data_IF_303806865258
#
_entry.id   IF_303806865258
#
_cell.length_a   1.000
_cell.length_b   1.000
_cell.length_c   1.000
_cell.angle_alpha   90.00
_cell.angle_beta   90.00
_cell.angle_gamma   90.00
#
_symmetry.space_group_name_H-M   'P 1'
#
loop_
_entity.id
_entity.type
_entity.pdbx_description
1 polymer ?
#
# COMPACT_ATOMS: atom_id res chain seq x y z
N UNK A 1 -15.01 -24.11 -7.06
CA UNK A 1 -15.19 -25.07 -8.44
C UNK A 1 -13.85 -25.82 -9.01
N UNK A 2 -13.50 -27.25 -8.97
CA UNK A 2 -12.73 -27.65 -9.85
C UNK A 2 -12.69 -27.66 -11.95
N UNK A 3 -11.60 -26.87 -12.03
CA UNK A 3 -11.31 -27.46 -13.20
C UNK A 3 -10.31 -27.67 -14.01
N UNK A 4 -10.42 -28.31 -14.91
CA UNK A 4 -9.09 -28.75 -15.80
C UNK A 4 -8.10 -28.18 -16.77
N UNK A 5 -6.71 -27.56 -16.25
CA UNK A 5 -5.83 -27.11 -17.00
C UNK A 5 -5.18 -27.76 -17.96
N UNK A 6 -4.66 -27.40 -18.77
CA UNK A 6 -3.25 -27.89 -19.32
C UNK A 6 -2.19 -26.94 -19.81
N UNK A 7 -0.84 -27.57 -19.25
CA UNK A 7 0.24 -26.63 -19.40
C UNK A 7 1.01 -27.05 -20.81
N UNK A 8 2.00 -25.87 -21.00
CA UNK A 8 2.79 -25.78 -21.90
C UNK A 8 4.20 -26.33 -21.11
N UNK A 9 5.10 -26.77 -21.96
CA UNK A 9 6.51 -26.30 -21.43
C UNK A 9 7.31 -25.82 -20.77
N UNK A 10 6.72 -24.02 -20.43
CA UNK A 10 6.95 -23.30 -20.02
C UNK A 10 5.81 -23.40 -18.55
N UNK A 11 5.37 -24.13 -18.41
CA UNK A 11 4.15 -24.06 -17.12
C UNK A 11 2.95 -22.94 -17.52
N UNK A 12 2.60 -22.58 -18.44
CA UNK A 12 1.74 -21.42 -19.34
C UNK A 12 0.71 -22.38 -19.34
N UNK A 13 -0.76 -21.92 -18.58
CA UNK A 13 -1.72 -22.31 -19.07
C UNK A 13 -2.21 -22.04 -20.81
N UNK A 14 -2.53 -22.99 -21.50
CA UNK A 14 -2.22 -23.00 -23.07
C UNK A 14 -4.18 -23.61 -23.35
N UNK A 15 -4.49 -23.76 -22.19
CA UNK A 15 -5.89 -24.71 -22.69
C UNK A 15 -7.02 -24.70 -21.16
N UNK A 16 -8.22 -24.82 -21.17
CA UNK A 16 -8.89 -24.93 -19.92
C UNK A 16 -10.25 -25.79 -20.57
N UNK A 17 -10.83 -26.69 -19.41
CA UNK A 17 -12.39 -26.95 -18.85
C UNK A 17 -12.68 -26.77 -18.30
N UNK A 18 -13.49 -25.43 -17.93
CA UNK A 18 -14.58 -25.08 -16.63
C UNK A 18 -15.61 -25.25 -16.97
N UNK A 19 -16.27 -26.35 -17.85
CA UNK A 19 -17.89 -26.52 -18.20
C UNK A 19 -18.69 -26.81 -16.46
N UNK A 20 -18.21 -27.88 -16.12
CA UNK A 20 -18.64 -27.73 -14.70
C UNK A 20 -17.63 -28.94 -14.62
N UNK A 21 -17.41 -29.13 -12.74
CA UNK A 21 -16.30 -30.31 -12.46
C UNK A 21 -16.29 -31.84 -12.32
N UNK A 22 -17.43 -32.33 -13.47
CA UNK A 22 -17.28 -33.71 -13.66
C UNK A 22 -16.77 -33.63 -15.02
N UNK A 23 -16.87 -32.78 -15.71
CA UNK A 23 -16.37 -32.51 -17.21
C UNK A 23 -14.32 -32.69 -17.03
N UNK A 24 -14.31 -31.48 -15.66
CA UNK A 24 -12.98 -31.08 -15.63
C UNK A 24 -12.57 -32.74 -15.17
N UNK A 25 -13.05 -33.24 -14.14
CA UNK A 25 -12.89 -34.18 -13.24
C UNK A 25 -12.21 -35.27 -14.45
N UNK A 26 -13.19 -35.98 -15.48
CA UNK A 26 -12.96 -36.43 -16.60
C UNK A 26 -11.96 -35.98 -17.81
N UNK A 27 -11.57 -34.65 -17.22
CA UNK A 27 -10.69 -34.37 -18.44
C UNK A 27 -8.92 -34.33 -17.80
N UNK A 28 -9.21 -34.39 -16.37
CA UNK A 28 -7.87 -33.99 -15.92
C UNK A 28 -7.48 -35.78 -15.74
N UNK A 29 -8.32 -36.91 -16.60
CA UNK A 29 -7.91 -38.33 -16.36
C UNK A 29 -6.72 -38.22 -17.71
N UNK A 30 -6.69 -37.52 -18.61
CA UNK A 30 -6.02 -37.58 -20.11
C UNK A 30 -4.92 -36.53 -19.30
N UNK A 31 -3.32 -37.25 -20.33
CA UNK A 31 -2.64 -36.84 -19.91
C UNK A 31 -2.04 -35.56 -20.10
N UNK A 32 -1.06 -34.88 -19.41
CA UNK A 32 -1.00 -33.12 -19.60
C UNK A 32 -1.91 -32.40 -19.29
N UNK A 33 -3.12 -33.05 -18.55
CA UNK A 33 -4.33 -32.44 -18.17
C UNK A 33 -3.99 -32.17 -16.18
N UNK A 34 -4.13 -31.43 -15.37
CA UNK A 34 -3.77 -31.02 -14.55
C UNK A 34 -5.43 -30.21 -13.55
N UNK A 35 -5.70 -31.17 -12.98
CA UNK A 35 -6.88 -31.08 -12.15
C UNK A 35 -6.34 -29.51 -10.91
N UNK A 36 -7.26 -28.76 -10.60
CA UNK A 36 -6.75 -27.21 -10.00
C UNK A 36 -8.12 -26.54 -9.44
N UNK A 37 -8.29 -26.00 -8.52
CA UNK A 37 -9.18 -25.27 -7.81
C UNK A 37 -9.06 -23.86 -8.67
N UNK A 38 -10.34 -23.65 -9.62
CA UNK A 38 -10.71 -22.53 -9.89
C UNK A 38 -10.80 -21.35 -9.44
N UNK A 39 -10.16 -20.16 -8.98
CA UNK A 39 -10.27 -18.44 -8.66
C UNK A 39 -11.30 -17.82 -9.68
N UNK A 40 -11.97 -17.44 -8.82
CA UNK A 40 -13.26 -16.24 -9.37
C UNK A 40 -12.58 -15.30 -10.36
N UNK A 41 -11.25 -14.75 -9.96
CA UNK A 41 -10.56 -13.96 -11.26
C UNK A 41 -10.06 -14.88 -12.34
N UNK A 42 -9.91 -16.03 -12.36
CA UNK A 42 -9.44 -16.82 -14.00
C UNK A 42 -10.50 -16.14 -14.81
N UNK A 43 -9.85 -16.21 -15.91
CA UNK A 43 -10.71 -16.25 -17.34
C UNK A 43 -9.84 -17.01 -17.83
N UNK A 44 -10.39 -17.61 -19.39
CA UNK A 44 -9.99 -18.28 -20.04
C UNK A 44 -9.58 -17.59 -21.43
N UNK A 45 -10.20 -16.10 -21.49
CA UNK A 45 -9.51 -15.22 -22.76
C UNK A 45 -8.34 -14.58 -21.91
N UNK A 46 -7.45 -14.96 -20.74
CA UNK A 46 -6.71 -14.27 -20.55
C UNK A 46 -5.93 -15.38 -19.69
N UNK A 47 -5.96 -17.08 -19.99
CA UNK A 47 -5.36 -17.69 -19.19
C UNK A 47 -3.78 -17.68 -19.46
N UNK A 48 -3.40 -17.54 -20.49
CA UNK A 48 -1.69 -17.18 -20.84
C UNK A 48 -1.16 -16.83 -19.54
N UNK A 49 -1.50 -15.72 -18.74
CA UNK A 49 -1.15 -15.44 -17.70
C UNK A 49 -1.14 -15.86 -16.39
N UNK A 50 -1.78 -17.05 -16.76
CA UNK A 50 -1.70 -17.77 -15.44
C UNK A 50 -0.61 -19.46 -15.34
N UNK A 51 -0.46 -19.68 -14.33
CA UNK A 51 0.65 -21.23 -14.35
C UNK A 51 0.07 -22.32 -13.01
N UNK A 52 0.41 -22.99 -12.79
CA UNK A 52 0.15 -23.55 -11.68
C UNK A 52 1.18 -23.73 -10.59
N UNK A 53 1.19 -23.08 -9.69
CA UNK A 53 2.81 -23.62 -8.61
C UNK A 53 2.65 -24.63 -7.87
N UNK A 54 3.93 -25.59 -7.80
CA UNK A 54 4.29 -26.48 -8.04
C UNK A 54 4.17 -26.65 -6.23
N UNK A 55 4.04 -25.84 -5.27
CA UNK A 55 4.27 -25.57 -3.96
C UNK A 55 2.89 -26.34 -3.30
N UNK A 56 2.29 -25.67 -4.12
CA UNK A 56 0.38 -25.78 -3.07
C UNK A 56 -0.59 -26.23 -4.46
N UNK A 57 -0.16 -26.17 -5.72
CA UNK A 57 -0.99 -26.64 -6.77
C UNK A 57 -1.79 -25.93 -6.81
N UNK A 58 -1.89 -24.07 -6.73
CA UNK A 58 -3.01 -23.25 -6.90
C UNK A 58 -2.56 -22.86 -8.66
N UNK A 59 -3.49 -22.23 -8.75
CA UNK A 59 -3.72 -21.03 -10.01
C UNK A 59 -3.34 -19.66 -9.56
N UNK A 60 -1.81 -19.34 -10.09
CA UNK A 60 -1.11 -18.28 -9.66
C UNK A 60 -1.33 -17.35 -11.14
N UNK A 61 -0.96 -16.24 -10.92
CA UNK A 61 -0.36 -15.36 -12.20
C UNK A 61 0.59 -15.63 -12.18
N UNK A 62 1.54 -15.48 -12.92
CA UNK A 62 2.86 -15.67 -13.51
C UNK A 62 3.76 -14.46 -13.43
N UNK A 63 3.04 -13.41 -13.29
CA UNK A 63 4.11 -11.94 -12.95
C UNK A 63 4.52 -11.92 -11.86
N UNK A 64 3.77 -12.16 -10.55
CA UNK A 64 4.23 -13.01 -9.50
C UNK A 64 4.08 -13.91 -8.40
N UNK A 65 3.60 -14.69 -9.24
CA UNK A 65 3.36 -16.31 -9.07
C UNK A 65 2.52 -16.42 -7.68
N UNK A 66 1.86 -15.07 -7.41
CA UNK A 66 0.84 -15.06 -6.24
C UNK A 66 -0.83 -15.46 -7.06
N UNK A 67 -1.61 -16.04 -5.79
CA UNK A 67 -2.98 -15.85 -6.02
C UNK A 67 -3.61 -14.50 -5.86
N UNK A 68 -4.74 -14.27 -6.71
CA UNK A 68 -5.08 -12.87 -6.81
C UNK A 68 -5.35 -12.45 -5.44
N UNK A 69 -5.43 -13.39 -4.29
CA UNK A 69 -6.03 -13.06 -3.12
C UNK A 69 -4.57 -13.06 -1.77
N UNK A 70 -3.06 -13.20 -2.45
CA UNK A 70 -2.41 -13.35 -1.87
C UNK A 70 -1.95 -11.99 -2.63
N UNK A 71 -2.43 -11.14 -4.06
CA UNK A 71 -1.36 -10.20 -3.80
C UNK A 71 -2.39 -9.06 -3.28
N UNK A 72 -3.38 -9.10 -3.00
CA UNK A 72 -4.58 -8.25 -2.04
C UNK A 72 -3.73 -8.47 -1.13
N UNK A 73 -3.65 -9.12 -0.50
CA UNK A 73 -3.23 -8.78 0.81
C UNK A 73 -1.84 -8.61 1.10
N UNK A 74 -0.94 -8.98 0.41
CA UNK A 74 0.21 -8.11 0.28
C UNK A 74 -0.10 -7.26 -0.28
N UNK A 75 -0.82 -5.98 -1.05
CA UNK A 75 -0.92 -4.90 -0.94
C UNK A 75 -1.54 -3.93 -0.18
N UNK A 76 -2.35 -4.81 0.41
CA UNK A 76 -2.99 -4.55 1.60
C UNK A 76 -1.89 -4.00 2.84
N UNK A 77 -1.53 -5.13 2.94
CA UNK A 77 -0.10 -5.22 4.20
C UNK A 77 1.02 -3.74 3.58
N UNK A 78 1.38 -3.39 2.53
CA UNK A 78 1.95 -2.46 1.95
C UNK A 78 1.36 -0.90 2.06
N UNK A 79 -0.03 -0.82 2.00
CA UNK A 79 -0.64 0.36 2.32
C UNK A 79 -0.54 0.52 3.77
N UNK A 80 -1.32 -0.60 4.71
CA UNK A 80 -1.29 -0.42 5.62
C UNK A 80 0.55 0.19 6.85
N UNK A 81 1.31 -0.44 5.99
CA UNK A 81 2.42 -0.18 6.44
C UNK A 81 2.47 1.36 5.88
N UNK A 82 2.16 1.89 5.02
CA UNK A 82 2.94 3.74 4.09
C UNK A 82 1.78 4.41 5.27
N UNK A 83 0.42 4.03 5.42
CA UNK A 83 -0.46 5.09 6.19
C UNK A 83 0.03 4.86 7.73
N UNK A 84 1.02 3.60 8.36
CA UNK A 84 0.92 4.19 9.61
C UNK A 84 2.16 4.79 9.99
N UNK A 85 3.58 5.13 8.62
CA UNK A 85 4.56 5.90 8.62
C UNK A 85 3.97 7.02 8.21
N UNK A 86 3.31 7.31 7.04
CA UNK A 86 2.83 8.82 7.44
C UNK A 86 2.05 8.92 8.24
N UNK A 87 1.43 8.51 9.45
CA UNK A 87 0.71 9.33 10.61
C UNK A 87 1.77 9.51 11.59
N UNK A 88 2.68 8.62 11.58
CA UNK A 88 3.82 8.92 12.92
C UNK A 88 4.81 10.32 12.48
N UNK A 89 4.68 10.36 10.76
CA UNK A 89 5.35 12.06 10.19
C UNK A 89 5.16 12.66 10.76
N UNK A 90 3.23 12.80 10.28
CA UNK A 90 2.34 13.74 10.79
C UNK A 90 3.01 14.17 12.13
N UNK A 91 2.51 13.24 13.16
CA UNK A 91 2.82 13.41 14.15
C UNK A 91 4.11 13.97 15.13
N UNK A 92 4.89 13.59 14.38
CA UNK A 92 6.45 14.36 14.80
C UNK A 92 6.49 15.98 14.27
N UNK A 93 6.04 16.07 12.75
CA UNK A 93 5.76 17.47 12.44
C UNK A 93 4.88 18.60 13.50
N UNK A 94 3.91 17.74 14.16
CA UNK A 94 2.83 18.68 14.53
C UNK A 94 3.45 18.72 16.14
N UNK A 95 4.44 17.60 16.79
CA UNK A 95 4.85 17.66 17.86
C UNK A 95 5.82 19.22 18.01
N UNK A 96 6.66 19.06 16.78
CA UNK A 96 8.13 20.16 16.45
C UNK A 96 6.97 21.54 16.21
N UNK A 97 5.79 21.30 15.55
CA UNK A 97 5.37 22.55 15.37
C UNK A 97 5.32 23.23 16.68
N UNK A 98 4.40 22.62 17.75
CA UNK A 98 3.99 22.81 19.39
C UNK A 98 5.17 23.37 20.01
N UNK A 99 5.94 22.47 19.66
CA UNK A 99 7.39 23.27 20.29
C UNK A 99 8.08 24.46 19.71
N UNK A 100 7.97 24.45 18.90
CA UNK A 100 8.39 26.03 17.86
C UNK A 100 7.29 27.23 18.55
N UNK A 101 6.27 26.54 18.49
CA UNK A 101 5.29 27.41 18.96
C UNK A 101 5.69 28.17 20.21
N UNK A 102 5.57 26.96 21.35
CA UNK A 102 5.73 27.05 22.78
C UNK A 102 7.53 28.37 23.03
N UNK A 103 8.33 27.68 22.09
CA UNK A 103 9.73 28.39 22.25
C UNK A 103 9.40 29.92 21.76
N UNK A 104 8.75 30.18 21.00
CA UNK A 104 8.68 31.68 20.29
C UNK A 104 7.13 32.52 21.15
N UNK A 105 6.98 31.44 22.36
CA UNK A 105 5.80 32.49 22.94
C UNK A 105 6.77 32.32 24.29
N UNK A 106 7.96 32.06 24.58
CA UNK A 106 8.64 32.27 25.59
C UNK A 106 9.77 33.40 25.07
N UNK A 107 10.08 33.62 23.76
CA UNK A 107 11.54 34.14 23.41
C UNK A 107 10.31 35.43 23.71
N UNK A 108 9.08 36.20 23.12
CA UNK A 108 8.40 37.07 23.26
C UNK A 108 8.21 37.49 24.50
N UNK A 109 8.11 36.50 25.70
CA UNK A 109 7.79 36.58 27.22
C UNK A 109 9.25 37.62 27.58
N UNK A 110 10.13 37.26 26.94
CA UNK A 110 11.75 37.28 26.97
C UNK A 110 12.11 39.53 26.51
N UNK A 111 11.72 39.17 25.84
CA UNK A 111 11.82 40.47 24.72
C UNK A 111 11.02 41.89 25.19
N UNK A 112 9.83 41.06 25.36
CA UNK A 112 8.71 42.23 26.05
C UNK A 112 8.92 43.10 26.70
N UNK A 113 9.47 43.31 27.80
CA UNK A 113 9.80 44.46 29.05
C UNK A 113 10.73 45.17 28.24
N UNK A 114 12.37 44.55 27.09
CA UNK A 114 12.92 45.31 26.45
C UNK A 114 12.66 46.32 25.57
N UNK A 115 11.91 45.76 24.74
CA UNK A 115 10.30 46.89 23.43
C UNK A 115 10.17 47.54 24.54
N UNK A 116 9.43 47.78 25.95
CA UNK A 116 8.78 48.40 26.31
C UNK A 116 9.39 50.21 26.81
N UNK A 117 10.71 49.35 27.60
CA UNK A 117 11.43 50.42 27.87
C UNK A 117 12.16 50.95 27.06
N UNK A 118 12.57 50.47 25.41
CA UNK A 118 13.20 51.34 24.50
C UNK A 118 12.19 52.12 24.04
N UNK A 119 10.91 52.15 24.08
CA UNK A 119 10.48 52.98 23.31
C UNK A 119 9.68 54.05 24.64
N UNK A 120 9.47 54.13 25.76
CA UNK A 120 9.58 54.95 26.89
C UNK A 120 11.13 55.97 26.72
N UNK A 121 12.59 55.32 26.22
CA UNK A 121 13.41 56.28 25.92
C UNK A 121 13.17 57.32 25.12
N UNK A 122 12.54 56.94 23.72
CA UNK A 122 12.59 57.81 22.53
C UNK A 122 11.51 58.57 22.89
N UNK A 123 10.42 58.66 24.24
CA UNK A 123 9.38 59.85 23.94
C UNK A 123 9.41 60.84 24.84
N UNK A 124 10.56 60.84 25.34
CA UNK A 124 11.07 61.90 26.25
C UNK A 124 12.13 63.10 25.43
N UNK A 125 12.47 62.76 24.05
CA UNK A 125 13.11 63.93 23.21
C UNK A 125 12.39 64.82 22.52
N UNK A 126 10.71 64.59 22.82
CA UNK A 126 10.05 65.60 21.53
C UNK A 126 9.58 66.72 22.65
N UNK A 127 10.20 66.91 23.69
CA UNK A 127 9.57 68.79 24.38
C UNK A 127 10.91 70.18 24.49
N UNK A 128 11.15 69.95 23.06
CA UNK A 128 12.07 70.89 23.06
C UNK A 128 11.17 72.05 22.80
N UNK A 129 10.61 72.79 23.28
CA UNK A 129 10.05 74.29 23.22
C UNK A 129 10.94 75.27 22.16
N UNK A 130 10.23 75.89 20.70
CA UNK A 130 10.85 76.96 20.62
C UNK A 130 9.81 78.30 20.67
#
# INVERSE_FOLDING_TARGET
>A
MKIAVKLNEDKIVINTNNTNEKAAKEQAKKEGWTLVESDPAFSIETEYLWTIRESDNKLVYISTGMTPDEETTQANALLGKNVGQAIVTANSADKKADSAIASAAQLGKLIAPLLVAAQTNSNTANGGTN
#
